data_IF_304263541035
#
_entry.id   IF_304263541035
#
_cell.length_a   1.000
_cell.length_b   1.000
_cell.length_c   1.000
_cell.angle_alpha   90.00
_cell.angle_beta   90.00
_cell.angle_gamma   90.00
#
_symmetry.space_group_name_H-M   'P 1'
#
loop_
_entity.id
_entity.type
_entity.pdbx_description
1 polymer ?
#
# COMPACT_ATOMS: atom_id res chain seq x y z
N UNK A 1 39.77 -32.41 33.07
CA UNK A 1 38.76 -32.17 34.08
C UNK A 1 38.55 -30.84 35.02
N UNK A 2 37.67 -30.48 35.12
CA UNK A 2 37.21 -29.25 35.53
C UNK A 2 37.86 -27.99 35.72
N UNK A 3 37.49 -26.92 34.78
CA UNK A 3 36.63 -25.77 35.70
C UNK A 3 37.58 -24.33 35.80
N UNK A 4 37.30 -23.47 35.31
CA UNK A 4 36.55 -22.23 34.74
C UNK A 4 36.51 -20.54 36.40
N UNK A 5 36.71 -19.98 35.65
CA UNK A 5 36.54 -18.75 36.64
C UNK A 5 37.68 -18.10 36.73
N UNK A 6 38.07 -16.62 35.67
CA UNK A 6 37.37 -14.79 36.22
C UNK A 6 38.45 -14.10 36.85
N UNK A 7 39.15 -13.19 36.51
CA UNK A 7 39.43 -11.92 36.82
C UNK A 7 40.20 -11.40 36.11
N UNK A 8 40.06 -10.15 35.50
CA UNK A 8 40.60 -9.25 35.03
C UNK A 8 39.76 -8.22 34.84
N UNK A 9 39.45 -7.03 35.89
CA UNK A 9 38.89 -5.28 36.28
C UNK A 9 39.80 -4.61 35.35
N UNK A 10 39.10 -3.39 35.05
CA UNK A 10 39.48 -2.03 34.83
C UNK A 10 41.50 -1.77 34.70
N UNK A 11 40.98 -0.93 33.46
CA UNK A 11 41.81 0.15 33.38
C UNK A 11 41.32 1.51 32.70
N UNK A 12 40.19 2.15 33.51
CA UNK A 12 40.11 3.93 32.94
C UNK A 12 41.69 4.47 32.89
N UNK A 13 41.83 4.77 31.50
CA UNK A 13 41.86 6.03 31.06
C UNK A 13 41.86 6.91 30.52
N UNK A 14 41.55 8.28 30.70
CA UNK A 14 40.66 9.32 29.71
C UNK A 14 41.72 10.25 29.02
N UNK A 15 41.58 10.09 27.44
CA UNK A 15 42.10 11.22 27.19
C UNK A 15 41.07 11.72 25.70
N UNK A 16 40.49 13.17 25.91
CA UNK A 16 39.47 13.60 24.47
C UNK A 16 39.81 13.27 22.92
N UNK A 17 38.95 13.20 22.52
CA UNK A 17 39.35 13.40 20.97
C UNK A 17 37.69 13.63 20.57
N UNK A 18 37.36 15.38 20.20
CA UNK A 18 35.98 15.51 20.09
C UNK A 18 35.71 15.01 18.37
N UNK A 19 35.03 14.35 18.42
CA UNK A 19 34.10 13.50 17.01
C UNK A 19 32.61 13.57 17.29
N UNK A 20 31.65 14.18 17.01
CA UNK A 20 29.99 14.49 17.34
C UNK A 20 29.75 12.83 16.29
N UNK A 21 29.61 12.00 17.15
CA UNK A 21 28.76 10.35 16.74
C UNK A 21 27.68 10.65 17.39
N UNK A 22 26.56 11.36 16.78
CA UNK A 22 25.25 10.59 16.54
C UNK A 22 24.78 9.49 16.95
N UNK A 23 24.59 9.36 18.10
CA UNK A 23 24.12 7.98 19.02
C UNK A 23 23.01 7.67 18.49
N UNK A 24 23.12 6.63 17.22
CA UNK A 24 21.75 6.03 17.02
C UNK A 24 21.15 5.27 17.96
N UNK A 25 20.19 5.99 18.58
CA UNK A 25 19.36 5.75 19.51
C UNK A 25 18.09 4.71 18.84
N UNK A 26 18.81 3.55 18.60
CA UNK A 26 17.96 2.50 18.69
C UNK A 26 17.00 1.99 19.77
N UNK A 27 15.70 2.31 19.59
CA UNK A 27 15.02 2.01 20.69
C UNK A 27 14.87 0.71 20.29
N UNK A 28 15.57 0.16 21.27
CA UNK A 28 14.90 -1.50 21.64
C UNK A 28 13.96 -1.42 22.01
N UNK A 29 13.01 -1.11 21.68
CA UNK A 29 11.90 -1.59 22.93
C UNK A 29 11.70 -3.02 22.39
N UNK A 30 11.77 -3.81 23.69
CA UNK A 30 11.56 -5.13 23.60
C UNK A 30 10.20 -5.65 23.42
N UNK A 31 9.63 -5.71 22.35
CA UNK A 31 8.08 -6.11 21.49
C UNK A 31 8.78 -7.77 21.44
N UNK A 32 7.77 -8.24 22.83
CA UNK A 32 7.27 -9.57 23.00
C UNK A 32 6.62 -9.52 21.19
N UNK A 33 7.11 -10.78 20.62
CA UNK A 33 7.02 -11.00 19.25
C UNK A 33 5.30 -11.09 19.88
N UNK A 34 4.36 -10.30 19.48
CA UNK A 34 2.59 -10.66 19.22
C UNK A 34 2.30 -11.59 18.22
N UNK A 35 2.11 -13.10 18.48
CA UNK A 35 1.78 -13.78 17.19
C UNK A 35 0.83 -12.71 16.22
N UNK A 36 1.33 -12.87 15.07
CA UNK A 36 0.54 -11.90 14.15
C UNK A 36 -0.96 -13.11 13.68
N UNK A 37 -1.34 -12.43 14.64
CA UNK A 37 -3.35 -13.06 14.94
C UNK A 37 -4.06 -12.19 13.56
N UNK A 38 -4.04 -13.02 12.67
CA UNK A 38 -4.83 -12.46 11.16
C UNK A 38 -6.40 -13.07 10.87
N UNK A 39 -6.57 -14.09 12.46
CA UNK A 39 -8.13 -14.85 11.82
C UNK A 39 -9.28 -13.64 11.89
N UNK A 40 -9.39 -12.44 12.40
CA UNK A 40 -9.95 -11.46 12.42
C UNK A 40 -10.35 -10.78 11.11
N UNK A 41 -9.36 -10.99 10.31
CA UNK A 41 -9.80 -11.19 8.65
C UNK A 41 -10.34 -11.86 7.91
N UNK A 42 -10.55 -13.21 8.49
CA UNK A 42 -11.59 -14.38 8.34
C UNK A 42 -11.16 -14.72 6.79
N UNK A 43 -9.99 -14.92 6.49
CA UNK A 43 -9.37 -15.08 5.45
C UNK A 43 -9.47 -16.65 4.82
N UNK A 44 -9.97 -17.66 5.61
CA UNK A 44 -9.84 -19.20 5.62
C UNK A 44 -11.40 -19.41 4.21
N UNK A 45 -11.14 -20.24 3.44
CA UNK A 45 -11.71 -20.49 2.30
C UNK A 45 -11.82 -18.97 1.28
N UNK A 46 -10.99 -18.11 1.44
CA UNK A 46 -11.01 -17.14 0.53
C UNK A 46 -10.15 -17.90 -1.22
N UNK A 47 -10.86 -17.81 -2.16
CA UNK A 47 -10.27 -18.31 -3.63
C UNK A 47 -9.45 -16.86 -4.09
N UNK A 48 -10.28 -16.08 -3.86
CA UNK A 48 -9.75 -14.66 -4.32
C UNK A 48 -9.83 -13.27 -3.03
N UNK A 49 -8.92 -12.89 -2.99
CA UNK A 49 -9.15 -11.56 -1.93
C UNK A 49 -8.62 -10.52 -2.58
N UNK A 50 -9.40 -9.21 -1.71
CA UNK A 50 -8.84 -8.00 -2.32
C UNK A 50 -8.51 -6.85 -1.11
N UNK A 51 -7.46 -6.58 -0.93
CA UNK A 51 -7.27 -5.92 0.20
C UNK A 51 -6.92 -4.51 -0.64
N UNK A 52 -7.83 -3.77 0.49
CA UNK A 52 -8.31 -2.34 0.48
C UNK A 52 -7.25 -1.30 1.31
N UNK A 53 -6.51 -0.91 1.45
CA UNK A 53 -6.14 0.61 1.92
C UNK A 53 -6.52 1.58 2.27
N UNK A 54 -7.21 1.67 2.88
CA UNK A 54 -7.48 3.77 2.67
C UNK A 54 -8.83 3.37 2.16
N UNK A 55 -10.02 2.99 3.03
CA UNK A 55 -11.26 2.92 2.62
C UNK A 55 -11.94 4.46 2.42
N UNK A 56 -11.59 4.96 3.31
CA UNK A 56 -12.24 6.52 3.37
C UNK A 56 -13.20 6.59 3.42
N UNK A 57 -14.57 6.44 2.47
CA UNK A 57 -15.72 6.79 2.22
C UNK A 57 -16.56 5.53 2.31
N UNK A 58 -15.96 4.33 1.62
CA UNK A 58 -16.08 2.98 0.97
C UNK A 58 -15.81 3.20 -0.48
N UNK A 59 -15.50 4.66 -1.38
CA UNK A 59 -15.61 4.98 -2.36
C UNK A 59 -14.78 3.50 -3.25
N UNK A 60 -13.54 3.13 -3.35
CA UNK A 60 -12.56 1.68 -3.89
C UNK A 60 -13.63 0.49 -4.01
N UNK A 61 -14.47 0.21 -2.59
CA UNK A 61 -15.40 -1.13 -2.31
C UNK A 61 -16.24 -0.93 -3.47
N UNK A 62 -16.92 -0.01 -3.41
CA UNK A 62 -18.00 0.66 -4.54
C UNK A 62 -17.69 0.77 -5.57
N UNK A 63 -16.42 1.40 -5.68
CA UNK A 63 -15.78 0.93 -7.18
C UNK A 63 -15.72 -0.55 -7.93
N UNK A 64 -15.06 -1.03 -6.87
CA UNK A 64 -14.85 -2.51 -7.41
C UNK A 64 -16.13 -3.58 -7.16
N UNK A 65 -16.86 -2.86 -6.93
CA UNK A 65 -18.25 -4.19 -6.58
C UNK A 65 -18.97 -3.37 -8.43
N UNK A 66 -18.66 -2.36 -8.67
CA UNK A 66 -19.44 -2.10 -10.08
C UNK A 66 -18.25 -2.69 -10.89
N UNK A 67 -17.36 -3.21 -10.68
CA UNK A 67 -16.53 -3.78 -11.87
C UNK A 67 -15.80 -2.81 -12.92
N UNK A 68 -15.60 -1.39 -11.94
CA UNK A 68 -14.76 -0.49 -12.53
C UNK A 68 -13.19 -0.80 -13.15
N UNK A 69 -13.27 -1.73 -11.64
CA UNK A 69 -11.43 -1.77 -11.88
C UNK A 69 -10.83 -2.73 -13.08
N UNK A 70 -12.22 -3.43 -13.49
CA UNK A 70 -11.84 -4.71 -14.41
C UNK A 70 -11.68 -3.62 -15.76
N UNK A 71 -13.08 -2.47 -16.14
CA UNK A 71 -12.82 -1.67 -17.10
C UNK A 71 -11.64 -0.65 -17.00
N UNK A 72 -10.97 -0.21 -16.17
CA UNK A 72 -9.99 0.22 -16.37
C UNK A 72 -9.00 -0.31 -16.20
N UNK A 73 -8.64 -2.17 -15.91
CA UNK A 73 -7.76 -2.46 -15.91
C UNK A 73 -7.69 -3.26 -17.54
N UNK A 74 -8.38 -2.71 -18.15
CA UNK A 74 -8.36 -3.15 -19.57
C UNK A 74 -7.53 -1.79 -20.37
N UNK A 75 -8.26 -1.14 -20.12
CA UNK A 75 -7.90 0.20 -20.45
C UNK A 75 -6.29 0.96 -20.32
N UNK A 76 -5.93 0.72 -19.23
CA UNK A 76 -4.38 1.73 -18.79
C UNK A 76 -3.61 1.34 -19.63
N UNK A 77 -2.39 2.21 -19.60
CA UNK A 77 -1.19 2.29 -20.15
C UNK A 77 -0.49 1.18 -20.29
N UNK A 78 0.19 0.59 -21.60
CA UNK A 78 0.79 -0.50 -21.56
C UNK A 78 2.14 -0.70 -20.33
N UNK A 79 2.37 0.80 -19.80
CA UNK A 79 3.72 0.36 -19.06
C UNK A 79 3.19 -0.01 -17.68
N UNK A 80 1.89 0.13 -17.06
CA UNK A 80 1.75 -0.48 -16.10
C UNK A 80 1.72 -2.17 -15.96
N UNK A 81 1.72 -2.29 -17.03
CA UNK A 81 2.20 -3.85 -16.96
C UNK A 81 3.45 -4.38 -17.14
N UNK A 82 3.46 -5.78 -17.00
CA UNK A 82 5.01 -6.63 -17.72
C UNK A 82 4.93 -6.74 -19.06
N UNK A 83 5.75 -6.75 -19.66
CA UNK A 83 6.84 -6.24 -20.99
C UNK A 83 5.74 -7.18 -21.78
N UNK A 84 5.21 -8.51 -21.57
CA UNK A 84 5.12 -9.64 -22.63
C UNK A 84 2.88 -8.90 -22.57
N UNK A 85 2.37 -7.90 -22.04
CA UNK A 85 1.12 -7.33 -21.89
C UNK A 85 0.66 -6.91 -23.23
N UNK A 86 1.85 -6.06 -24.02
CA UNK A 86 1.94 -5.71 -25.23
C UNK A 86 1.32 -6.41 -26.40
N UNK A 87 2.39 -7.70 -26.07
CA UNK A 87 2.41 -8.71 -27.45
C UNK A 87 0.99 -9.99 -27.55
N UNK A 88 0.18 -9.84 -26.14
CA UNK A 88 -0.87 -10.69 -25.52
C UNK A 88 -2.19 -10.03 -26.54
N UNK A 89 -3.58 -10.97 -27.11
CA UNK A 89 -4.54 -10.64 -27.98
C UNK A 89 -5.74 -10.06 -27.07
N UNK A 90 -6.37 -9.29 -27.72
CA UNK A 90 -7.50 -8.52 -26.25
C UNK A 90 -8.25 -10.00 -25.68
N UNK A 91 -8.30 -11.14 -26.42
CA UNK A 91 -8.28 -12.29 -25.59
C UNK A 91 -7.83 -12.76 -24.56
N UNK A 92 -6.59 -12.57 -24.72
CA UNK A 92 -5.96 -12.84 -24.15
C UNK A 92 -5.99 -12.21 -23.00
N UNK A 93 -5.56 -10.77 -23.13
CA UNK A 93 -5.97 -9.56 -22.07
C UNK A 93 -6.89 -9.44 -21.29
N UNK A 94 -8.61 -9.67 -21.78
CA UNK A 94 -9.62 -10.03 -20.91
C UNK A 94 -9.75 -11.57 -20.18
N UNK A 95 -9.15 -12.62 -20.56
CA UNK A 95 -8.84 -13.86 -19.72
C UNK A 95 -7.71 -13.57 -18.43
N UNK A 96 -7.23 -12.84 -18.54
CA UNK A 96 -6.33 -12.02 -17.06
C UNK A 96 -6.48 -11.29 -16.45
N UNK A 97 -7.57 -10.53 -17.05
CA UNK A 97 -8.30 -9.48 -16.09
C UNK A 97 -10.01 -10.58 -15.79
N UNK A 98 -9.99 -11.23 -16.27
CA UNK A 98 -11.39 -11.61 -15.48
C UNK A 98 -11.89 -12.09 -14.30
N UNK A 99 -11.04 -12.38 -13.08
CA UNK A 99 -10.67 -12.11 -12.48
C UNK A 99 -11.82 -10.99 -11.15
N UNK A 100 -11.01 -9.62 -11.96
CA UNK A 100 -11.68 -8.75 -11.72
C UNK A 100 -13.65 -8.09 -12.41
N UNK A 101 -13.75 -9.13 -13.22
CA UNK A 101 -15.35 -8.93 -13.48
C UNK A 101 -16.14 -10.01 -12.52
N UNK A 102 -15.67 -10.55 -11.65
CA UNK A 102 -16.53 -11.53 -10.70
C UNK A 102 -16.61 -10.76 -9.54
N UNK A 103 -16.61 -9.52 -8.99
CA UNK A 103 -16.18 -9.11 -7.52
C UNK A 103 -16.85 -9.73 -6.81
N UNK A 104 -18.29 -10.36 -7.01
CA UNK A 104 -18.59 -11.15 -6.06
C UNK A 104 -18.16 -12.59 -5.62
N UNK A 105 -17.27 -12.88 -6.24
CA UNK A 105 -16.14 -14.08 -5.55
C UNK A 105 -14.99 -13.48 -4.42
N UNK A 106 -14.94 -12.21 -4.37
CA UNK A 106 -13.59 -11.82 -3.59
C UNK A 106 -14.00 -12.36 -2.18
N UNK A 107 -13.51 -12.03 -1.36
CA UNK A 107 -13.48 -11.58 0.07
C UNK A 107 -12.67 -10.39 0.24
N UNK A 108 -13.54 -9.33 0.57
CA UNK A 108 -13.00 -8.05 0.29
C UNK A 108 -12.60 -7.25 1.90
N UNK A 109 -11.65 -7.65 2.27
CA UNK A 109 -11.38 -6.96 3.44
C UNK A 109 -10.64 -5.51 3.71
N UNK A 110 -11.38 -4.28 3.29
CA UNK A 110 -10.85 -2.86 3.17
C UNK A 110 -10.56 -2.20 4.62
N UNK A 111 -9.40 -1.81 4.87
CA UNK A 111 -9.05 -1.31 6.00
C UNK A 111 -9.38 0.63 6.07
N UNK A 112 -10.00 0.70 7.59
CA UNK A 112 -9.94 2.36 7.51
C UNK A 112 -9.45 2.35 8.99
N UNK A 113 -8.90 3.50 9.59
CA UNK A 113 -8.35 3.95 10.61
C UNK A 113 -8.81 5.17 11.21
N UNK A 114 -9.69 5.84 10.80
CA UNK A 114 -10.65 6.92 11.21
C UNK A 114 -11.71 6.73 11.61
N UNK A 115 -12.17 6.65 13.21
CA UNK A 115 -13.09 6.09 13.95
C UNK A 115 -14.38 6.90 13.31
N UNK A 116 -14.15 8.15 12.70
CA UNK A 116 -15.43 8.98 12.29
C UNK A 116 -16.37 8.50 11.38
N UNK A 117 -15.26 7.76 10.19
CA UNK A 117 -15.88 7.21 9.16
C UNK A 117 -16.53 5.50 9.40
N UNK A 118 -15.95 4.76 10.42
CA UNK A 118 -16.45 3.38 10.41
C UNK A 118 -18.17 3.53 10.75
N UNK A 119 -19.01 4.33 11.50
CA UNK A 119 -20.60 4.26 11.04
C UNK A 119 -20.92 4.15 10.00
N UNK A 120 -20.39 4.80 8.68
CA UNK A 120 -20.74 4.92 7.41
C UNK A 120 -20.53 3.71 6.73
N UNK A 121 -19.15 3.35 7.40
CA UNK A 121 -18.63 1.86 6.66
C UNK A 121 -19.32 0.51 6.97
N UNK A 122 -19.78 0.67 8.42
CA UNK A 122 -20.60 -0.52 8.82
C UNK A 122 -21.75 -0.63 8.11
N UNK A 123 -22.57 0.45 7.69
CA UNK A 123 -23.90 0.40 7.38
C UNK A 123 -23.70 -0.25 5.70
N UNK A 124 -22.57 0.66 4.84
CA UNK A 124 -21.99 0.04 3.57
C UNK A 124 -22.09 -1.69 3.75
N UNK A 125 -21.29 -1.84 4.85
CA UNK A 125 -21.26 -3.40 4.76
C UNK A 125 -22.47 -4.27 4.73
N UNK A 126 -23.39 -3.73 5.58
CA UNK A 126 -24.52 -4.69 5.75
C UNK A 126 -24.95 -4.23 4.10
N UNK A 127 -25.17 -3.15 3.56
CA UNK A 127 -25.86 -3.05 2.24
C UNK A 127 -24.74 -3.99 1.36
N UNK A 128 -23.90 -4.11 1.64
CA UNK A 128 -23.09 -5.25 0.63
C UNK A 128 -23.44 -6.52 1.10
N UNK A 129 -22.99 -6.94 2.23
CA UNK A 129 -23.64 -8.41 2.32
C UNK A 129 -24.68 -9.09 2.02
N UNK A 130 -25.86 -7.89 2.19
CA UNK A 130 -27.21 -8.49 1.49
C UNK A 130 -27.53 -8.41 0.66
N UNK A 131 -26.40 -7.79 -0.31
CA UNK A 131 -26.28 -8.43 -1.93
C UNK A 131 -25.57 -9.33 -2.45
N UNK A 132 -25.00 -10.34 -1.06
CA UNK A 132 -24.45 -11.07 -1.10
C UNK A 132 -22.90 -10.90 -1.42
N UNK A 133 -22.25 -9.94 -1.14
CA UNK A 133 -20.93 -9.62 -1.34
C UNK A 133 -19.70 -9.94 0.08
N UNK A 134 -18.88 -10.85 0.21
CA UNK A 134 -18.56 -10.65 1.04
C UNK A 134 -17.29 -9.52 1.61
N UNK A 135 -17.89 -8.83 1.94
CA UNK A 135 -17.14 -7.33 2.18
C UNK A 135 -17.02 -7.09 3.99
N UNK A 136 -15.92 -6.82 4.27
CA UNK A 136 -15.40 -6.21 5.86
C UNK A 136 -14.78 -5.03 5.76
N UNK A 137 -15.09 -4.22 6.58
CA UNK A 137 -14.68 -2.98 6.64
C UNK A 137 -13.30 -2.86 8.36
N UNK A 138 -12.34 -2.80 7.97
CA UNK A 138 -11.54 -3.55 8.85
C UNK A 138 -11.18 -1.71 9.74
N UNK A 139 -11.42 -1.92 11.18
CA UNK A 139 -11.53 -1.24 12.01
C UNK A 139 -9.44 -1.20 12.24
N UNK A 140 -8.94 -0.82 10.99
CA UNK A 140 -6.97 -0.71 11.29
C UNK A 140 -6.73 -0.04 10.39
N UNK A 141 -5.05 0.30 10.46
CA UNK A 141 -4.26 0.66 9.88
C UNK A 141 -3.89 -0.73 8.87
N UNK A 142 -3.44 -0.19 7.43
CA UNK A 142 -2.88 -1.35 6.79
C UNK A 142 -1.59 -0.58 6.88
N UNK A 143 -0.89 -1.04 6.56
CA UNK A 143 1.04 -0.69 6.77
C UNK A 143 1.56 -1.90 6.86
N UNK A 144 3.20 -1.57 7.71
CA UNK A 144 4.43 -2.60 7.66
C UNK A 144 4.55 -3.30 9.55
N UNK A 145 3.15 -3.01 9.85
CA UNK A 145 3.63 -3.66 11.44
C UNK A 145 2.16 -3.97 11.79
N UNK A 146 2.31 -5.48 12.66
CA UNK A 146 1.06 -5.92 13.18
C UNK A 146 1.24 -5.63 14.81
N UNK A 147 0.01 -4.63 15.19
CA UNK A 147 0.07 -3.99 16.38
C UNK A 147 -1.31 -3.82 16.84
N UNK A 148 -1.32 -3.91 18.25
CA UNK A 148 -3.26 -3.86 18.59
C UNK A 148 -3.27 -2.37 18.79
N UNK A 149 -1.86 -2.02 19.36
CA UNK A 149 -1.98 -0.30 19.47
C UNK A 149 -1.04 0.34 18.92
N UNK A 150 -1.37 0.88 17.90
CA UNK A 150 -0.22 1.61 17.01
C UNK A 150 -0.73 2.88 16.62
N UNK A 151 -0.14 3.72 17.33
CA UNK A 151 -0.12 5.28 17.10
C UNK A 151 0.33 5.83 16.15
N UNK A 152 -1.10 6.68 15.66
CA UNK A 152 -1.00 7.17 14.34
C UNK A 152 -1.66 8.42 14.13
N UNK A 153 -1.43 9.81 13.47
CA UNK A 153 -2.23 10.94 13.53
C UNK A 153 -4.20 11.14 12.66
N UNK A 154 -4.64 11.43 13.39
CA UNK A 154 -6.06 11.73 12.16
C UNK A 154 -6.20 13.02 12.38
N UNK A 155 -6.48 13.56 10.69
CA UNK A 155 -7.06 14.71 10.31
C UNK A 155 -7.64 14.86 9.70
N UNK A 156 -8.78 16.13 10.57
CA UNK A 156 -9.82 16.50 9.64
C UNK A 156 -10.06 18.16 9.35
N UNK A 157 -11.12 18.04 7.86
CA UNK A 157 -10.34 19.12 7.27
C UNK A 157 -11.85 20.55 7.76
N UNK A 158 -11.73 21.82 7.66
CA UNK A 158 -12.50 22.57 7.16
C UNK A 158 -12.83 22.37 5.25
N UNK A 159 -14.65 22.25 5.76
CA UNK A 159 -15.07 22.43 4.39
C UNK A 159 -14.95 21.45 3.26
N UNK A 160 -14.31 20.30 3.85
CA UNK A 160 -14.21 18.87 3.26
C UNK A 160 -15.87 17.93 3.82
N UNK A 161 -16.83 17.87 2.48
CA UNK A 161 -17.57 17.38 3.25
C UNK A 161 -17.84 15.57 3.18
N UNK A 162 -16.37 15.13 2.98
CA UNK A 162 -16.04 13.73 3.36
C UNK A 162 -14.61 13.93 4.84
N UNK A 163 -14.08 15.17 5.03
CA UNK A 163 -13.34 15.57 5.54
C UNK A 163 -12.46 15.32 6.80
N UNK A 164 -12.18 13.76 6.83
CA UNK A 164 -10.81 12.84 7.77
C UNK A 164 -9.94 12.26 6.97
N UNK A 165 -9.14 11.96 7.64
CA UNK A 165 -7.61 10.99 7.16
C UNK A 165 -7.21 10.81 8.03
N UNK A 166 -6.64 9.78 8.13
CA UNK A 166 -5.68 9.05 8.90
C UNK A 166 -4.41 8.38 8.11
N UNK A 167 -3.13 9.00 8.67
CA UNK A 167 -1.68 9.19 8.13
C UNK A 167 -0.78 8.36 9.44
N UNK A 168 0.05 7.57 9.06
CA UNK A 168 0.94 7.50 9.73
C UNK A 168 1.90 8.79 9.87
N UNK A 169 2.24 9.42 8.74
CA UNK A 169 2.81 10.16 7.90
C UNK A 169 2.21 12.36 8.88
N UNK A 170 2.97 12.94 8.94
CA UNK A 170 2.29 14.46 8.40
C UNK A 170 1.41 14.81 7.49
N UNK A 171 0.32 14.69 7.61
CA UNK A 171 -0.49 15.21 6.80
C UNK A 171 -0.07 16.70 5.73
N UNK A 172 1.07 17.29 5.80
CA UNK A 172 1.35 17.87 4.83
C UNK A 172 2.22 17.84 3.78
N UNK A 173 2.20 16.61 3.69
CA UNK A 173 3.40 15.69 3.15
C UNK A 173 3.13 14.96 1.86
N UNK A 174 1.83 14.73 1.96
CA UNK A 174 0.91 14.22 0.72
C UNK A 174 0.23 14.81 -0.49
N UNK A 175 -0.22 16.06 -0.36
CA UNK A 175 -1.09 16.54 -1.79
C UNK A 175 -0.27 17.26 -2.19
N UNK A 176 0.00 17.85 -3.21
CA UNK A 176 0.13 18.47 -4.01
C UNK A 176 -0.87 19.42 -4.39
N UNK A 177 -1.02 21.21 -3.75
CA UNK A 177 -2.19 22.00 -3.45
C UNK A 177 -2.16 22.69 -2.88
N UNK A 178 -2.66 23.69 -2.81
CA UNK A 178 -3.57 24.39 -1.24
C UNK A 178 -4.23 23.78 -0.82
N UNK A 179 -3.76 23.91 0.68
CA UNK A 179 -5.01 22.54 1.67
C UNK A 179 -6.02 22.84 1.91
N UNK A 180 -7.15 22.41 2.25
CA UNK A 180 -7.96 22.64 2.83
C UNK A 180 -7.51 22.62 4.49
N UNK A 181 -7.86 23.52 5.04
CA UNK A 181 -7.46 24.14 6.43
C UNK A 181 -8.13 22.57 7.41
N UNK A 182 -6.43 22.39 8.29
CA UNK A 182 -7.12 21.32 9.17
C UNK A 182 -7.72 21.88 10.38
N UNK A 183 -9.15 21.31 10.69
CA UNK A 183 -9.54 21.96 11.77
C UNK A 183 -9.31 21.26 13.04
N UNK A 184 -8.85 19.93 12.82
CA UNK A 184 -8.33 19.38 14.12
C UNK A 184 -7.57 18.27 13.77
N UNK A 185 -6.43 17.82 14.82
CA UNK A 185 -5.30 16.30 14.43
C UNK A 185 -5.17 16.51 16.00
N UNK A 186 -5.60 14.78 15.98
CA UNK A 186 -6.03 14.04 17.12
C UNK A 186 -4.86 13.26 16.90
N UNK A 187 -3.80 12.62 17.69
CA UNK A 187 -3.74 11.34 17.95
C UNK A 187 -4.37 10.03 18.28
N UNK A 188 -4.38 8.97 17.59
CA UNK A 188 -5.31 8.08 18.26
C UNK A 188 -4.37 6.94 18.25
N UNK A 189 -4.56 5.56 19.24
CA UNK A 189 -3.74 4.40 18.75
C UNK A 189 -4.90 3.25 18.46
N UNK A 190 -4.28 2.60 17.75
CA UNK A 190 -5.45 1.32 17.46
C UNK A 190 -5.01 0.25 16.74
N UNK A 191 -5.50 -1.01 16.22
CA UNK A 191 -5.14 -2.22 15.24
C UNK A 191 -4.58 -1.50 14.13
N UNK A 192 -3.41 -2.39 14.02
CA UNK A 192 -2.72 -2.07 12.38
C UNK A 192 -2.36 -3.67 12.36
N UNK A 193 -2.16 -3.82 10.32
CA UNK A 193 -1.71 -4.89 10.35
C UNK A 193 -0.60 -5.02 9.01
N UNK A 194 0.20 -5.82 9.31
CA UNK A 194 1.87 -5.67 8.20
C UNK A 194 0.68 -6.45 6.78
N UNK A 195 1.10 -5.91 5.77
CA UNK A 195 0.26 -6.03 4.52
C UNK A 195 1.31 -7.29 3.99
N UNK A 196 2.68 -7.44 4.22
CA UNK A 196 3.42 -8.40 3.93
C UNK A 196 2.72 -9.68 4.77
N UNK A 197 2.48 -9.62 5.99
CA UNK A 197 1.68 -10.64 6.44
C UNK A 197 0.80 -11.10 6.39
N UNK A 198 -0.14 -10.35 5.94
CA UNK A 198 -1.71 -10.89 5.26
C UNK A 198 -0.98 -11.01 3.84
N UNK A 199 -0.79 -10.77 3.49
CA UNK A 199 -0.28 -11.62 1.90
C UNK A 199 0.56 -13.25 2.22
N UNK A 200 1.36 -13.24 2.95
CA UNK A 200 2.05 -14.70 3.10
C UNK A 200 1.23 -15.01 4.25
N UNK A 201 -0.34 -14.58 5.07
CA UNK A 201 -1.32 -15.74 5.64
C UNK A 201 -2.45 -16.10 4.15
N UNK A 202 -2.71 -15.17 3.38
CA UNK A 202 -3.45 -15.88 2.14
C UNK A 202 -2.78 -16.68 1.51
N UNK A 203 -1.50 -16.73 0.96
CA UNK A 203 -0.69 -17.91 0.40
C UNK A 203 -0.66 -18.99 1.39
N UNK A 204 -0.67 -19.10 2.60
CA UNK A 204 -0.69 -20.29 3.16
C UNK A 204 -1.73 -21.23 3.42
N UNK A 205 -3.13 -19.97 3.13
CA UNK A 205 -4.17 -20.82 3.45
C UNK A 205 -4.67 -21.53 1.63
N UNK A 206 -4.10 -20.80 1.15
CA UNK A 206 -4.55 -20.42 -0.62
C UNK A 206 -3.46 -20.25 -1.44
N UNK A 207 -2.36 -21.03 -1.67
CA UNK A 207 -1.39 -20.75 -2.59
C UNK A 207 -1.87 -20.35 -4.40
N UNK A 208 -3.00 -20.70 -4.25
CA UNK A 208 -3.34 -20.36 -6.24
C UNK A 208 -4.53 -19.44 -5.28
N UNK A 209 -4.80 -18.58 -4.69
CA UNK A 209 -5.86 -17.64 -4.59
C UNK A 209 -5.09 -16.14 -5.27
N UNK A 210 -6.52 -15.60 -6.04
CA UNK A 210 -6.04 -14.54 -6.85
C UNK A 210 -6.21 -13.01 -5.71
N UNK A 211 -5.14 -12.42 -5.99
CA UNK A 211 -4.68 -11.27 -4.90
C UNK A 211 -4.65 -10.27 -5.57
N UNK A 212 -5.53 -8.81 -5.28
CA UNK A 212 -5.47 -7.82 -5.48
C UNK A 212 -5.58 -6.80 -4.12
N UNK A 213 -4.53 -5.76 -4.66
CA UNK A 213 -4.34 -4.79 -3.57
C UNK A 213 -4.47 -3.46 -3.98
N UNK A 214 -5.29 -2.91 -3.46
CA UNK A 214 -5.17 -1.08 -3.38
C UNK A 214 -4.75 -0.17 -2.71
N UNK A 215 -4.15 0.31 -2.79
CA UNK A 215 -3.51 1.21 -1.35
C UNK A 215 -3.73 3.11 -1.98
N UNK A 216 -4.37 3.66 -0.67
CA UNK A 216 -4.61 5.20 -1.24
C UNK A 216 -4.90 5.38 0.77
N UNK A 217 -3.18 5.37 1.45
CA UNK A 217 -3.25 5.50 2.17
C UNK A 217 -2.10 6.56 2.62
N UNK A 218 -2.51 7.52 2.15
CA UNK A 218 -1.82 8.95 2.26
C UNK A 218 -0.63 8.91 2.52
N UNK A 219 0.43 8.46 2.01
CA UNK A 219 1.93 8.78 2.12
C UNK A 219 2.22 7.47 2.81
N UNK A 220 1.78 6.53 3.42
CA UNK A 220 1.91 5.71 3.99
C UNK A 220 2.02 4.11 3.16
N UNK A 221 2.42 4.49 1.94
CA UNK A 221 2.29 3.31 0.68
C UNK A 221 3.73 2.52 0.23
N UNK A 222 4.83 3.63 1.10
CA UNK A 222 6.32 3.04 0.65
C UNK A 222 6.50 2.21 1.87
N UNK A 223 6.08 2.33 3.08
CA UNK A 223 6.03 1.55 4.39
C UNK A 223 5.44 0.32 3.91
N UNK A 224 3.89 0.39 3.39
CA UNK A 224 3.30 -0.96 3.32
C UNK A 224 3.75 -1.51 2.39
N UNK A 225 4.30 -1.19 1.17
CA UNK A 225 4.84 -2.35 -0.03
C UNK A 225 6.74 -2.67 0.46
N UNK A 226 7.41 -1.85 0.65
CA UNK A 226 8.83 -1.94 0.53
C UNK A 226 8.82 -3.74 1.78
N UNK A 227 8.51 -3.64 2.91
CA UNK A 227 8.69 -4.95 3.11
C UNK A 227 8.11 -6.18 2.54
N UNK A 228 7.15 -5.85 1.65
CA UNK A 228 6.62 -6.86 0.49
C UNK A 228 7.68 -7.06 -0.72
N UNK A 229 7.97 -6.23 -1.37
CA UNK A 229 8.85 -5.45 -2.48
C UNK A 229 9.89 -6.34 -1.96
N UNK A 230 10.73 -6.56 -0.73
CA UNK A 230 11.90 -7.19 -0.16
C UNK A 230 11.18 -8.43 -0.38
N UNK A 231 10.43 -9.14 -0.62
CA UNK A 231 10.20 -10.78 -0.67
C UNK A 231 9.91 -11.23 -1.75
N UNK A 232 10.36 -10.96 -3.05
CA UNK A 232 9.87 -10.73 -4.41
C UNK A 232 9.22 -12.28 -4.87
N UNK A 233 9.03 -13.21 -4.26
CA UNK A 233 8.43 -14.78 -4.37
C UNK A 233 6.85 -14.63 -3.53
N UNK A 234 6.52 -13.62 -2.52
CA UNK A 234 5.54 -13.70 -1.74
C UNK A 234 5.08 -12.10 -2.78
N UNK A 235 5.71 -11.12 -3.54
CA UNK A 235 4.79 -10.19 -4.23
C UNK A 235 4.57 -11.00 -5.65
N UNK A 236 5.13 -12.04 -5.90
CA UNK A 236 5.06 -12.71 -7.10
C UNK A 236 3.46 -13.71 -6.92
N UNK A 237 3.06 -13.78 -5.67
CA UNK A 237 1.80 -14.40 -5.62
C UNK A 237 0.53 -13.61 -5.23
N UNK A 238 1.19 -12.06 -5.49
CA UNK A 238 0.21 -11.14 -5.61
C UNK A 238 -0.46 -10.93 -7.28
N UNK A 239 -1.76 -11.18 -7.44
CA UNK A 239 -2.22 -11.03 -8.69
C UNK A 239 -1.99 -9.86 -9.29
N UNK A 240 -2.92 -8.26 -8.75
CA UNK A 240 -3.21 -6.87 -9.14
C UNK A 240 -2.85 -6.52 -7.93
N UNK A 241 -2.05 -4.84 -8.70
CA UNK A 241 -1.64 -3.80 -7.14
C UNK A 241 -2.07 -2.69 -7.84
N UNK A 242 -2.51 -1.77 -7.30
CA UNK A 242 -3.35 -0.62 -7.45
C UNK A 242 -2.76 0.51 -6.22
N UNK A 243 -2.05 1.14 -6.74
CA UNK A 243 -1.43 2.26 -5.66
C UNK A 243 -1.39 3.49 -6.13
N UNK A 244 -1.80 4.62 -5.65
CA UNK A 244 -1.79 5.68 -5.41
C UNK A 244 -0.95 6.84 -5.75
N UNK A 245 0.30 6.36 -4.43
CA UNK A 245 2.30 6.39 -4.55
C UNK A 245 1.70 8.13 -4.32
N UNK A 246 0.96 8.49 -2.95
CA UNK A 246 1.41 9.73 -2.21
C UNK A 246 2.47 10.10 -1.97
N UNK A 247 2.66 11.74 -2.33
CA UNK A 247 4.20 12.09 -1.93
C UNK A 247 5.10 11.99 -3.42
N UNK A 248 4.86 11.18 -4.13
CA UNK A 248 6.24 10.94 -5.52
C UNK A 248 6.05 11.89 -6.59
N UNK A 249 4.58 12.11 -6.59
CA UNK A 249 4.68 12.85 -8.13
C UNK A 249 5.07 14.06 -8.37
N UNK A 250 5.61 14.84 -7.21
CA UNK A 250 6.45 16.05 -7.64
C UNK A 250 7.96 16.37 -7.23
N UNK A 251 8.32 17.19 -7.46
CA UNK A 251 9.55 17.49 -6.72
C UNK A 251 9.92 17.77 -4.84
N UNK A 252 8.67 18.72 -5.05
CA UNK A 252 8.27 19.24 -3.44
C UNK A 252 7.86 18.38 -2.30
N UNK A 253 6.83 17.06 -3.17
CA UNK A 253 6.52 15.80 -2.36
C UNK A 253 7.76 14.67 -2.19
N UNK A 254 8.63 14.91 -2.99
CA UNK A 254 9.88 13.83 -2.96
C UNK A 254 11.01 14.51 -1.71
N UNK A 255 11.10 15.60 -2.11
CA UNK A 255 11.60 16.34 -0.68
C UNK A 255 11.13 16.31 0.47
N UNK A 256 10.07 16.14 0.63
CA UNK A 256 9.80 16.06 1.88
C UNK A 256 9.50 14.76 2.02
N UNK A 257 9.75 13.22 1.02
CA UNK A 257 10.25 12.37 1.64
C UNK A 257 11.23 12.03 2.74
N UNK A 258 12.19 12.47 2.22
CA UNK A 258 13.51 12.88 2.73
C UNK A 258 13.04 13.22 4.51
N UNK A 259 12.57 14.11 4.70
CA UNK A 259 12.02 14.42 6.58
C UNK A 259 11.64 13.10 7.15
N UNK A 260 11.14 11.84 6.58
CA UNK A 260 11.10 10.56 6.75
C UNK A 260 12.21 10.01 6.68
N UNK A 261 13.02 9.86 6.69
CA UNK A 261 14.83 9.26 6.02
C UNK A 261 14.19 8.13 5.15
N UNK A 262 13.76 8.97 3.72
CA UNK A 262 13.69 8.28 2.53
C UNK A 262 14.81 8.81 1.53
N UNK A 263 15.51 8.30 0.70
CA UNK A 263 15.42 8.88 -0.88
C UNK A 263 14.53 9.65 -1.50
N UNK A 264 15.15 10.99 -2.04
CA UNK A 264 14.01 11.22 -2.98
C UNK A 264 13.79 10.65 -4.17
N UNK A 265 14.47 9.82 -4.71
CA UNK A 265 14.08 8.40 -4.90
C UNK A 265 13.40 7.24 -4.92
N UNK A 266 12.90 6.98 -3.99
CA UNK A 266 12.81 6.04 -3.03
C UNK A 266 11.42 5.19 -3.81
N UNK A 267 10.62 5.90 -3.80
CA UNK A 267 9.16 6.05 -4.47
C UNK A 267 9.63 5.04 -6.13
N UNK A 268 10.59 5.65 -6.85
CA UNK A 268 10.99 5.29 -8.59
C UNK A 268 11.76 3.80 -8.03
N UNK A 269 12.77 4.14 -6.98
CA UNK A 269 13.36 2.54 -6.72
C UNK A 269 12.63 1.50 -6.16
N UNK A 270 11.48 1.66 -5.59
CA UNK A 270 9.95 0.66 -5.42
C UNK A 270 9.68 0.24 -6.25
N UNK A 271 9.11 1.32 -7.19
CA UNK A 271 8.51 1.43 -8.39
C UNK A 271 9.11 0.17 -9.29
N UNK A 272 10.63 0.25 -9.79
CA UNK A 272 11.31 -0.32 -10.99
C UNK A 272 11.59 -1.94 -10.00
N UNK A 273 11.78 -2.15 -8.86
CA UNK A 273 11.68 -3.17 -8.06
C UNK A 273 10.34 -3.90 -7.92
N UNK A 274 9.31 -3.80 -8.11
CA UNK A 274 8.22 -4.64 -8.09
C UNK A 274 7.81 -4.41 -10.25
N UNK A 275 8.64 -3.61 -10.83
CA UNK A 275 8.63 -4.19 -12.07
C UNK A 275 9.27 -4.73 -12.43
N UNK A 276 10.45 -4.87 -12.06
CA UNK A 276 10.90 -6.00 -12.35
C UNK A 276 11.17 -7.37 -11.74
N UNK A 277 10.42 -7.66 -10.51
CA UNK A 277 9.58 -8.69 -10.36
C UNK A 277 8.27 -9.58 -10.93
N UNK A 278 7.62 -8.43 -11.42
CA UNK A 278 6.62 -8.57 -12.87
C UNK A 278 7.09 -9.27 -14.04
N UNK A 279 8.43 -9.46 -14.04
CA UNK A 279 9.24 -9.85 -15.50
C UNK A 279 9.71 -10.88 -15.11
N UNK A 280 9.07 -11.84 -13.59
CA UNK A 280 10.19 -12.76 -13.64
C UNK A 280 9.14 -14.14 -13.63
N UNK A 281 9.45 -15.26 -14.62
CA UNK A 281 8.98 -16.22 -14.89
C UNK A 281 8.26 -17.40 -13.59
N UNK A 282 7.04 -17.14 -14.06
CA UNK A 282 6.09 -17.62 -12.93
C UNK A 282 5.46 -16.74 -12.19
N UNK A 283 5.42 -15.71 -12.04
CA UNK A 283 5.14 -14.31 -11.11
C UNK A 283 4.09 -13.88 -11.67
N UNK A 284 2.87 -13.75 -10.93
CA UNK A 284 1.53 -13.58 -11.03
C UNK A 284 1.23 -12.42 -11.07
N UNK A 285 2.12 -11.37 -10.95
CA UNK A 285 1.70 -9.76 -10.89
C UNK A 285 1.41 -9.38 -11.93
N UNK A 286 0.24 -8.66 -13.06
CA UNK A 286 -0.19 -8.42 -14.16
C UNK A 286 -0.23 -7.18 -14.35
N UNK A 287 -0.58 -6.90 -13.32
CA UNK A 287 -0.57 -5.03 -13.24
C UNK A 287 -0.31 -4.01 -11.90
N UNK A 288 0.07 -3.31 -12.47
CA UNK A 288 1.31 -2.09 -10.98
C UNK A 288 -0.01 -0.64 -11.59
N UNK A 289 -0.89 -0.25 -11.22
CA UNK A 289 -1.23 1.14 -11.51
C UNK A 289 -0.74 1.94 -10.36
N UNK A 290 0.17 2.79 -10.87
CA UNK A 290 0.69 3.92 -10.53
C UNK A 290 -0.08 4.96 -9.96
N UNK A 291 -1.24 5.66 -10.44
CA UNK A 291 -2.23 5.87 -9.71
C UNK A 291 -3.52 5.68 -10.33
N UNK A 292 -4.48 5.24 -9.18
CA UNK A 292 -5.49 4.55 -9.40
C UNK A 292 -6.60 5.25 -10.35
N UNK A 293 -6.99 6.09 -9.62
CA UNK A 293 -7.98 7.28 -9.91
C UNK A 293 -7.51 7.61 -11.68
N UNK A 294 -6.07 8.31 -11.81
CA UNK A 294 -6.07 8.61 -13.07
C UNK A 294 -5.88 7.62 -14.56
N UNK A 295 -5.55 6.54 -13.51
CA UNK A 295 -5.79 5.36 -14.66
C UNK A 295 -7.13 4.43 -15.26
N UNK A 296 -8.07 5.06 -14.06
CA UNK A 296 -9.30 4.83 -15.13
C UNK A 296 -9.92 6.11 -16.06
N UNK A 297 -8.69 7.16 -16.23
CA UNK A 297 -9.34 8.25 -17.26
C UNK A 297 -10.07 9.53 -16.51
N UNK A 298 -10.55 9.57 -14.86
CA UNK A 298 -9.96 10.35 -14.38
C UNK A 298 -9.16 11.83 -14.71
N UNK A 299 -9.27 13.12 -14.81
CA UNK A 299 -8.42 14.06 -14.67
C UNK A 299 -7.45 13.70 -13.11
N UNK A 300 -5.81 13.85 -13.79
CA UNK A 300 -4.87 13.20 -12.49
C UNK A 300 -5.46 14.53 -11.48
N UNK A 301 -5.61 14.45 -10.27
CA UNK A 301 -5.49 15.21 -9.28
C UNK A 301 -4.03 15.63 -9.34
N UNK A 302 -3.26 14.53 -9.43
CA UNK A 302 -1.43 15.41 -9.41
C UNK A 302 -0.87 14.54 -10.96
N UNK A 303 -0.72 15.87 -11.82
CA UNK A 303 0.14 15.60 -13.23
C UNK A 303 1.20 15.08 -12.66
N UNK A 304 1.13 13.97 -13.18
CA UNK A 304 2.55 12.75 -13.79
C UNK A 304 3.44 13.56 -15.05
N UNK A 305 4.30 15.07 -14.40
CA UNK A 305 4.98 15.24 -15.71
C UNK A 305 5.96 14.18 -15.92
N UNK A 306 6.27 14.11 -17.31
CA UNK A 306 7.25 13.40 -17.75
C UNK A 306 8.14 13.57 -16.87
N UNK A 307 9.16 13.17 -16.38
CA UNK A 307 10.90 13.08 -16.21
C UNK A 307 10.76 12.63 -17.39
N UNK A 308 12.50 12.86 -18.16
CA UNK A 308 13.36 12.63 -19.17
C UNK A 308 13.17 10.87 -19.23
N UNK A 309 12.87 10.36 -18.20
CA UNK A 309 12.95 8.86 -18.18
C UNK A 309 11.76 8.03 -18.52
N UNK A 310 10.64 8.89 -19.24
CA UNK A 310 9.70 8.37 -19.92
C UNK A 310 9.45 9.00 -21.21
N UNK A 311 10.50 8.64 -21.82
CA UNK A 311 10.68 9.02 -23.57
C UNK A 311 10.30 7.20 -24.10
N UNK A 312 9.03 7.55 -24.74
CA UNK A 312 8.20 6.78 -25.47
C UNK A 312 9.25 6.38 -26.73
N UNK A 313 9.66 5.43 -26.85
CA UNK A 313 10.98 5.18 -27.76
C UNK A 313 10.11 4.90 -29.12
N UNK A 314 8.84 4.72 -29.55
CA UNK A 314 7.83 4.60 -30.35
C UNK A 314 6.37 5.16 -30.65
N UNK A 315 6.43 6.42 -30.58
CA UNK A 315 5.60 7.03 -31.42
C UNK A 315 5.95 7.56 -32.77
N UNK A 316 5.71 6.80 -33.26
CA UNK A 316 6.17 7.08 -35.03
C UNK A 316 4.00 7.16 -35.13
N UNK A 317 3.75 8.21 -35.47
CA UNK A 317 2.55 8.81 -35.52
C UNK A 317 2.50 8.27 -37.09
N UNK A 318 1.19 7.65 -36.80
CA UNK A 318 0.68 7.95 -38.33
C UNK A 318 0.01 9.08 -38.27
N UNK A 319 0.01 9.41 -39.68
CA UNK A 319 -0.96 10.29 -39.86
C UNK A 319 -2.65 9.89 -40.37
N UNK A 320 -3.46 11.22 -40.49
CA UNK A 320 -4.94 11.23 -40.38
C UNK A 320 -5.27 10.44 -41.76
#
# INVERSE_FOLDING_TARGET
>A
MLLLAVLLALVNDTSGSRNGRWRKRRLRGSHRAVPDDYSALELDGCGRVFLDGGSNTGESVRAFIKGHFHSCGLRSPSRQYASYWSQLSQAERNAAMQPLKEPASFCVRSFEAAPALLPLLRRQEQDHRAQKYDVRFVEAALGNVTAPDESRRVVRYADNVWGVSASGLRWGDVHVGDKPVARETTSISGQSYDLRGIVARVRSLNASAVVAIKLDIEGSEYWALEPLVADPELLCSVSYLFVEFHSAASAGQRRVAQSYGLREDAFEHLKGRIHAAMERPGCRLKILWRSFWASCGDKQRFEWRSSEQTRDSTSTELPA
#
